data_IF_887027811602
#
_entry.id   IF_887027811602
#
_cell.length_a   1.000
_cell.length_b   1.000
_cell.length_c   1.000
_cell.angle_alpha   90.00
_cell.angle_beta   90.00
_cell.angle_gamma   90.00
#
_symmetry.space_group_name_H-M   'P 1'
#
loop_
_entity.id
_entity.type
_entity.pdbx_description
1 polymer ?
#
# COMPACT_ATOMS: atom_id res chain seq x y z
N UNK A 1 -3.43 25.43 -25.76
CA UNK A 1 -3.10 25.18 -25.22
C UNK A 1 -2.94 23.44 -25.59
N UNK A 2 -1.78 23.08 -26.24
CA UNK A 2 -1.76 22.05 -26.98
C UNK A 2 -1.89 21.02 -26.13
N UNK A 3 -2.92 19.88 -26.19
CA UNK A 3 -2.48 19.13 -25.41
C UNK A 3 -1.63 17.80 -25.63
N UNK A 4 -1.15 17.35 -24.18
CA UNK A 4 0.54 16.77 -24.23
C UNK A 4 -0.41 14.96 -24.82
N UNK A 5 -0.04 14.51 -25.83
CA UNK A 5 0.12 12.97 -26.21
C UNK A 5 0.84 12.26 -24.88
N UNK A 6 0.28 11.48 -23.98
CA UNK A 6 1.51 10.73 -23.27
C UNK A 6 1.14 9.23 -23.75
N UNK A 7 2.57 8.71 -24.27
CA UNK A 7 3.06 7.57 -24.68
C UNK A 7 3.40 6.92 -23.42
N UNK A 8 3.12 5.48 -23.17
CA UNK A 8 3.07 4.60 -22.41
C UNK A 8 4.06 3.49 -22.63
N UNK A 9 5.18 3.46 -21.91
CA UNK A 9 6.18 2.39 -22.25
C UNK A 9 7.28 2.77 -24.04
N UNK A 10 6.80 3.49 -23.96
CA UNK A 10 7.86 4.10 -25.16
C UNK A 10 9.64 3.81 -25.34
N UNK A 11 9.93 3.37 -24.27
CA UNK A 11 11.03 3.10 -23.84
C UNK A 11 11.34 2.40 -22.26
N UNK A 12 12.72 1.84 -22.47
CA UNK A 12 13.18 1.49 -21.38
C UNK A 12 13.58 2.48 -20.26
N UNK A 13 13.22 2.27 -18.84
CA UNK A 13 13.56 3.62 -18.16
C UNK A 13 14.52 3.69 -17.68
N UNK A 14 14.87 4.68 -18.03
CA UNK A 14 16.50 5.51 -17.25
C UNK A 14 16.78 4.57 -15.51
N UNK A 15 15.27 5.20 -14.99
CA UNK A 15 15.41 5.03 -13.41
C UNK A 15 14.32 4.14 -13.10
N UNK A 16 13.88 3.76 -11.82
CA UNK A 16 13.59 2.59 -11.19
C UNK A 16 12.05 3.44 -11.00
N UNK A 17 10.65 3.48 -11.21
CA UNK A 17 9.50 3.80 -11.11
C UNK A 17 9.72 4.11 -9.69
N UNK A 18 9.89 3.25 -8.76
CA UNK A 18 9.85 3.94 -7.29
C UNK A 18 11.24 4.83 -6.97
N UNK A 19 12.30 5.67 -7.50
CA UNK A 19 13.18 6.13 -7.53
C UNK A 19 12.46 7.51 -8.35
N UNK A 20 11.87 7.56 -9.40
CA UNK A 20 11.42 8.62 -10.10
C UNK A 20 10.36 9.09 -8.93
N UNK A 21 9.15 8.17 -8.35
CA UNK A 21 8.62 8.75 -7.28
C UNK A 21 8.95 9.29 -5.95
N UNK A 22 10.18 8.39 -5.29
CA UNK A 22 10.80 9.41 -4.23
C UNK A 22 11.04 10.91 -4.87
N UNK A 23 11.58 10.99 -6.32
CA UNK A 23 12.48 12.25 -6.86
C UNK A 23 11.34 13.49 -6.86
N UNK A 24 10.24 12.72 -6.86
CA UNK A 24 9.00 13.35 -7.15
C UNK A 24 8.44 14.55 -5.82
N UNK A 25 8.23 12.91 -4.87
CA UNK A 25 7.85 13.47 -3.50
C UNK A 25 8.80 14.44 -2.75
N UNK A 26 10.40 14.08 -2.42
CA UNK A 26 11.34 15.53 -2.71
C UNK A 26 10.91 17.00 -3.65
N UNK A 27 10.68 16.79 -4.60
CA UNK A 27 10.46 18.01 -5.12
C UNK A 27 9.02 18.72 -4.32
N UNK A 28 8.08 17.91 -3.97
CA UNK A 28 6.71 18.64 -3.63
C UNK A 28 6.91 18.79 -2.17
N UNK A 29 7.99 18.20 -1.43
CA UNK A 29 8.31 18.79 0.11
C UNK A 29 9.04 20.09 0.03
N UNK A 30 8.48 20.85 1.26
CA UNK A 30 9.30 22.36 1.32
C UNK A 30 10.61 22.13 1.19
N UNK A 31 11.36 22.36 1.02
CA UNK A 31 13.05 22.26 0.81
C UNK A 31 13.25 24.01 0.76
N UNK A 32 12.95 24.59 1.75
CA UNK A 32 12.99 26.28 1.39
C UNK A 32 14.67 25.66 2.15
N UNK A 33 15.56 25.89 0.84
CA UNK A 33 16.40 26.06 1.19
C UNK A 33 17.15 27.42 1.89
N UNK A 34 17.80 27.37 3.27
CA UNK A 34 18.08 27.95 3.98
C UNK A 34 19.01 29.50 3.19
N UNK A 35 19.09 30.59 3.44
CA UNK A 35 19.75 31.48 1.73
C UNK A 35 21.23 31.49 1.85
N UNK A 36 21.70 30.56 2.44
CA UNK A 36 23.47 30.29 2.33
C UNK A 36 23.82 28.67 2.46
N UNK A 37 23.65 27.97 1.26
CA UNK A 37 25.05 26.90 1.32
C UNK A 37 25.01 25.90 2.37
N UNK A 38 24.21 26.00 3.02
CA UNK A 38 23.98 24.60 3.90
C UNK A 38 22.75 23.86 3.48
N UNK A 39 23.10 22.54 3.45
CA UNK A 39 22.16 20.96 3.12
C UNK A 39 21.23 21.61 3.69
N UNK A 40 19.83 21.00 3.21
CA UNK A 40 18.74 20.76 3.57
C UNK A 40 18.97 19.77 4.86
N UNK A 41 17.95 20.29 5.92
CA UNK A 41 18.32 19.38 7.60
C UNK A 41 17.59 18.09 7.27
N UNK A 42 18.18 16.79 7.76
CA UNK A 42 17.71 16.02 7.91
C UNK A 42 16.25 15.77 7.95
N UNK A 43 15.29 16.02 9.41
CA UNK A 43 13.98 16.27 9.56
C UNK A 43 13.19 16.98 8.61
N UNK A 44 13.85 18.39 7.99
CA UNK A 44 13.01 19.29 7.18
C UNK A 44 11.86 18.69 6.51
N UNK A 45 10.35 19.70 6.75
CA UNK A 45 9.13 19.10 6.27
C UNK A 45 8.40 18.07 6.71
N UNK A 46 9.42 17.36 7.89
CA UNK A 46 8.83 15.57 8.43
C UNK A 46 8.14 16.01 9.73
N UNK A 47 9.02 17.24 10.34
CA UNK A 47 8.36 17.15 12.14
C UNK A 47 7.76 18.61 12.30
N UNK A 48 6.54 17.69 12.85
CA UNK A 48 5.13 18.66 13.33
C UNK A 48 4.78 18.78 14.73
N UNK A 49 3.92 19.39 15.37
CA UNK A 49 3.51 19.87 16.65
C UNK A 49 2.54 19.18 16.45
N UNK A 50 2.02 17.83 17.05
CA UNK A 50 1.16 16.71 17.44
C UNK A 50 -0.60 18.01 17.65
N UNK A 51 -0.69 19.02 18.52
CA UNK A 51 -1.78 19.57 18.74
C UNK A 51 -2.23 20.76 17.61
N UNK A 52 -1.85 21.48 17.03
CA UNK A 52 -1.67 22.42 16.04
C UNK A 52 -1.09 22.38 15.00
N UNK A 53 -0.43 21.31 14.31
CA UNK A 53 -0.10 20.62 13.27
C UNK A 53 0.69 21.36 12.34
N UNK A 54 1.29 22.59 12.99
CA UNK A 54 2.17 22.83 12.45
C UNK A 54 3.24 22.46 12.55
N UNK A 55 4.46 23.14 11.49
CA UNK A 55 5.88 22.66 11.38
C UNK A 55 6.55 22.85 12.68
N UNK A 56 7.47 22.09 13.04
CA UNK A 56 8.49 22.34 14.19
C UNK A 56 9.96 23.16 13.79
N UNK A 57 10.33 23.76 14.41
CA UNK A 57 11.75 24.96 13.68
C UNK A 57 12.47 24.50 14.41
N UNK A 58 13.61 24.23 14.16
CA UNK A 58 15.36 23.68 14.33
C UNK A 58 15.86 25.01 15.31
N UNK A 59 16.21 24.72 16.32
CA UNK A 59 16.76 25.77 17.21
C UNK A 59 18.23 25.80 17.72
N UNK A 60 19.39 26.45 17.71
CA UNK A 60 20.66 25.76 18.44
C UNK A 60 20.53 27.05 19.46
N UNK A 61 20.92 26.39 20.48
CA UNK A 61 21.42 27.75 21.66
C UNK A 61 22.53 27.09 22.05
N UNK A 62 23.42 28.02 22.82
CA UNK A 62 24.68 27.44 23.32
C UNK A 62 24.66 28.07 24.77
N UNK A 63 24.83 27.19 25.98
CA UNK A 63 24.66 27.48 27.44
C UNK A 63 25.87 27.06 27.91
N UNK A 64 26.49 26.94 29.11
CA UNK A 64 27.50 26.77 29.92
C UNK A 64 28.25 26.06 28.78
N UNK A 65 29.07 26.49 27.47
CA UNK A 65 29.66 26.26 26.78
C UNK A 65 29.66 24.87 25.75
N UNK A 66 28.33 24.21 25.84
CA UNK A 66 27.57 23.25 25.05
C UNK A 66 26.82 23.59 24.02
N UNK A 67 26.39 23.31 23.15
CA UNK A 67 25.72 23.74 21.91
C UNK A 67 24.47 22.47 22.03
N UNK A 68 23.53 22.96 22.22
CA UNK A 68 21.96 22.37 22.57
C UNK A 68 21.12 22.65 21.21
N UNK A 69 20.70 21.32 20.16
CA UNK A 69 19.80 21.25 19.14
C UNK A 69 18.50 21.08 19.81
N UNK A 70 17.60 21.61 19.38
CA UNK A 70 16.29 21.11 19.78
C UNK A 70 15.42 21.25 18.77
N UNK A 71 13.88 21.06 18.63
CA UNK A 71 12.84 21.55 17.42
C UNK A 71 12.07 22.20 19.26
N UNK A 72 11.19 23.26 18.15
CA UNK A 72 9.70 23.61 19.06
C UNK A 72 9.07 23.92 18.04
N UNK A 73 7.39 24.18 18.58
CA UNK A 73 6.42 24.28 17.53
C UNK A 73 6.75 26.01 17.08
N UNK A 74 6.30 25.86 15.72
CA UNK A 74 6.42 27.09 14.83
C UNK A 74 5.36 28.33 15.52
N UNK A 75 3.85 28.17 15.71
CA UNK A 75 3.25 28.61 15.72
C UNK A 75 3.77 28.97 17.36
N UNK A 76 3.45 27.90 18.34
CA UNK A 76 4.17 28.59 20.15
C UNK A 76 5.24 29.91 19.73
N UNK A 77 6.15 29.83 18.80
CA UNK A 77 7.37 30.50 18.72
C UNK A 77 6.85 31.71 18.13
N UNK A 78 5.65 32.03 17.60
CA UNK A 78 5.31 33.15 16.84
C UNK A 78 4.62 33.82 17.54
N UNK A 79 3.53 33.15 18.37
CA UNK A 79 2.03 33.09 19.17
C UNK A 79 2.18 31.90 20.59
N UNK A 80 2.45 32.70 21.42
CA UNK A 80 2.21 31.66 22.75
C UNK A 80 0.82 31.35 22.98
N UNK A 81 -0.47 32.25 22.77
CA UNK A 81 -2.02 31.46 22.81
C UNK A 81 -1.98 31.01 21.79
N UNK A 82 -1.68 30.77 20.55
CA UNK A 82 -1.82 29.74 19.86
C UNK A 82 -1.39 28.46 19.35
N UNK A 83 -0.96 28.13 20.71
CA UNK A 83 0.12 26.43 21.08
C UNK A 83 0.47 26.48 22.18
N UNK A 84 0.62 25.43 22.95
CA UNK A 84 1.43 25.20 23.93
C UNK A 84 2.60 24.62 23.64
N UNK A 85 3.73 24.75 24.82
CA UNK A 85 4.96 25.05 24.48
C UNK A 85 5.64 23.58 23.84
N UNK A 86 5.92 22.95 22.54
CA UNK A 86 6.40 21.80 22.20
C UNK A 86 7.86 21.93 21.77
N UNK A 87 8.70 21.29 23.03
CA UNK A 87 10.25 21.42 22.39
C UNK A 87 10.48 20.11 22.61
N UNK A 88 11.55 19.49 22.14
CA UNK A 88 12.18 18.05 22.01
C UNK A 88 13.52 18.68 21.52
N UNK A 89 14.70 17.71 22.17
CA UNK A 89 16.06 17.48 21.79
C UNK A 89 16.09 16.67 20.32
N UNK A 90 16.72 17.30 19.59
CA UNK A 90 17.49 16.57 18.21
C UNK A 90 17.78 15.13 18.16
N UNK A 91 18.84 15.36 19.37
CA UNK A 91 19.36 13.46 19.74
C UNK A 91 18.11 12.56 19.73
N UNK A 92 17.34 12.97 20.65
CA UNK A 92 15.88 12.22 20.91
C UNK A 92 14.86 11.87 19.89
N UNK A 93 14.62 12.65 18.83
CA UNK A 93 14.23 12.68 17.55
C UNK A 93 14.84 11.72 16.47
N UNK A 94 15.91 11.82 16.65
CA UNK A 94 17.00 11.24 15.87
C UNK A 94 16.96 9.22 16.33
N UNK A 95 17.00 9.45 17.64
CA UNK A 95 17.48 8.24 18.16
C UNK A 95 16.02 7.28 17.80
N UNK A 96 15.07 7.83 18.61
CA UNK A 96 13.70 7.38 17.78
C UNK A 96 13.31 7.14 16.63
N UNK A 97 13.66 7.55 15.77
CA UNK A 97 13.43 7.37 14.05
C UNK A 97 14.52 6.62 13.75
N UNK A 98 15.96 6.37 13.75
CA UNK A 98 16.32 5.46 13.72
C UNK A 98 16.02 4.09 14.30
N UNK A 99 15.65 3.72 15.73
CA UNK A 99 15.29 2.68 16.28
C UNK A 99 13.64 2.25 15.62
N UNK A 100 13.16 2.84 14.97
CA UNK A 100 12.04 2.24 14.25
C UNK A 100 12.18 2.22 12.96
N UNK A 101 12.96 2.76 12.22
CA UNK A 101 13.64 2.29 10.91
C UNK A 101 14.34 0.85 11.39
N UNK A 102 15.25 0.80 11.81
CA UNK A 102 16.15 -0.37 12.27
C UNK A 102 14.94 -1.81 12.52
N UNK A 103 13.65 -1.19 13.57
CA UNK A 103 12.65 -2.45 13.71
C UNK A 103 11.87 -2.52 12.23
N UNK A 104 11.88 -2.01 11.57
CA UNK A 104 10.52 -1.91 10.49
C UNK A 104 11.76 -2.65 9.02
N UNK A 105 13.09 -2.36 8.77
CA UNK A 105 13.76 -3.08 8.22
C UNK A 105 13.92 -4.64 8.38
N UNK A 106 13.92 -4.64 9.79
CA UNK A 106 13.93 -6.14 10.66
C UNK A 106 12.70 -7.29 10.33
N UNK A 107 11.87 -5.82 10.33
CA UNK A 107 10.50 -7.09 10.09
C UNK A 107 10.23 -7.19 8.97
N UNK A 108 10.78 -6.06 7.76
CA UNK A 108 11.25 -6.42 6.37
C UNK A 108 11.57 -7.72 5.97
N UNK A 109 12.79 -7.86 7.02
CA UNK A 109 13.85 -9.34 6.17
C UNK A 109 13.09 -10.29 7.06
N UNK A 110 12.43 -10.08 8.21
CA UNK A 110 11.92 -11.19 8.56
C UNK A 110 10.91 -11.87 7.95
N UNK A 111 9.95 -10.71 7.40
CA UNK A 111 8.53 -11.32 6.54
C UNK A 111 8.63 -11.65 4.89
N UNK A 112 10.27 -11.27 4.60
CA UNK A 112 10.83 -11.84 3.29
C UNK A 112 10.99 -13.22 3.30
N UNK A 113 11.94 -13.52 4.28
CA UNK A 113 11.88 -14.85 4.66
C UNK A 113 10.92 -15.54 4.99
N UNK A 114 9.77 -15.37 5.64
CA UNK A 114 8.52 -15.97 5.67
C UNK A 114 8.08 -16.23 4.50
N UNK A 115 8.18 -15.42 3.43
CA UNK A 115 6.90 -15.59 2.20
C UNK A 115 8.12 -17.01 0.88
N UNK A 116 8.80 -16.37 1.40
CA UNK A 116 10.18 -17.57 0.87
C UNK A 116 9.99 -19.05 1.53
N UNK A 117 9.74 -19.16 2.32
CA UNK A 117 9.67 -20.70 3.54
C UNK A 117 8.42 -20.86 3.19
N UNK A 118 7.53 -20.47 2.54
CA UNK A 118 6.10 -20.22 2.32
C UNK A 118 5.96 -21.13 0.57
N UNK A 119 5.76 -22.19 0.69
CA UNK A 119 6.04 -22.46 -1.07
C UNK A 119 4.88 -21.96 -1.58
N UNK A 120 4.93 -21.02 -1.81
CA UNK A 120 4.27 -19.72 -2.85
C UNK A 120 3.91 -20.13 -3.86
N UNK A 121 4.65 -20.94 -4.41
CA UNK A 121 4.48 -21.49 -6.20
C UNK A 121 3.20 -22.22 -6.07
N UNK A 122 3.43 -22.94 -5.36
CA UNK A 122 1.67 -24.03 -5.41
C UNK A 122 0.70 -23.64 -4.85
N UNK A 123 0.97 -22.42 -3.81
CA UNK A 123 -0.43 -21.90 -3.19
C UNK A 123 -1.00 -20.51 -4.64
N UNK A 124 -0.17 -19.95 -4.79
CA UNK A 124 -0.83 -19.13 -6.26
C UNK A 124 -1.10 -19.95 -7.47
N UNK A 125 -0.51 -21.06 -7.71
CA UNK A 125 -0.98 -21.93 -8.93
C UNK A 125 -2.60 -22.36 -8.39
N UNK A 126 -2.87 -23.13 -7.63
CA UNK A 126 -3.96 -23.69 -6.87
C UNK A 126 -5.00 -22.46 -6.85
N UNK A 127 -5.05 -21.36 -5.97
CA UNK A 127 -5.85 -20.07 -6.68
C UNK A 127 -5.85 -19.80 -7.80
N UNK A 128 -4.89 -19.15 -9.12
CA UNK A 128 -5.20 -19.02 -9.99
C UNK A 128 -6.26 -20.39 -10.89
N UNK A 129 -6.13 -21.62 -10.29
CA UNK A 129 -6.61 -22.05 -11.21
C UNK A 129 -8.00 -22.36 -10.33
N UNK A 130 -8.18 -22.13 -9.54
CA UNK A 130 -9.40 -22.20 -8.78
C UNK A 130 -10.12 -21.11 -9.02
N UNK A 131 -9.36 -20.01 -9.31
CA UNK A 131 -10.39 -18.43 -10.08
C UNK A 131 -10.54 -18.61 -11.33
N UNK A 132 -9.46 -19.10 -12.02
CA UNK A 132 -9.52 -20.08 -13.81
C UNK A 132 -11.13 -20.49 -13.76
N UNK A 133 -11.04 -21.61 -12.95
CA UNK A 133 -12.44 -22.63 -13.02
C UNK A 133 -13.37 -21.47 -12.97
N UNK A 134 -13.53 -20.83 -11.69
CA UNK A 134 -14.27 -19.99 -11.20
C UNK A 134 -15.24 -19.06 -12.59
N UNK A 135 -14.48 -18.49 -13.25
CA UNK A 135 -14.47 -17.96 -14.89
C UNK A 135 -14.99 -18.48 -15.73
N UNK A 136 -14.44 -19.91 -15.82
CA UNK A 136 -15.21 -21.41 -17.15
C UNK A 136 -16.73 -21.06 -16.37
N UNK A 137 -16.77 -21.66 -15.24
CA UNK A 137 -18.21 -22.03 -15.01
C UNK A 137 -19.30 -20.79 -15.00
N UNK A 138 -19.02 -19.51 -14.72
CA UNK A 138 -20.03 -17.97 -15.29
C UNK A 138 -19.98 -18.13 -17.22
N UNK A 139 -18.81 -18.20 -17.64
CA UNK A 139 -18.79 -18.51 -19.73
C UNK A 139 -20.08 -19.14 -19.44
N UNK A 140 -20.00 -20.61 -19.15
CA UNK A 140 -20.89 -21.64 -19.47
C UNK A 140 -22.20 -21.21 -18.83
N UNK A 141 -22.48 -20.27 -18.21
CA UNK A 141 -23.93 -19.86 -17.62
C UNK A 141 -24.27 -18.41 -18.53
N UNK A 142 -23.46 -17.98 -19.12
CA UNK A 142 -23.43 -16.75 -19.75
C UNK A 142 -23.85 -17.84 -21.42
N UNK A 143 -23.15 -18.66 -21.62
CA UNK A 143 -23.50 -19.44 -23.56
C UNK A 143 -25.11 -20.04 -22.61
N UNK A 144 -25.16 -20.87 -21.76
CA UNK A 144 -26.51 -21.53 -21.82
C UNK A 144 -27.72 -20.56 -21.96
N UNK A 145 -27.72 -19.36 -21.22
CA UNK A 145 -28.50 -18.36 -20.95
C UNK A 145 -28.80 -17.59 -22.48
N UNK A 146 -27.30 -17.54 -23.09
CA UNK A 146 -28.02 -16.92 -24.41
C UNK A 146 -28.44 -17.92 -25.44
N UNK A 147 -28.27 -19.10 -25.19
CA UNK A 147 -28.92 -20.16 -26.01
C UNK A 147 -30.21 -20.00 -25.97
N UNK A 148 -30.50 -20.39 -24.40
CA UNK A 148 -32.42 -20.03 -23.86
C UNK A 148 -32.66 -18.73 -24.54
N UNK A 149 -32.23 -17.95 -24.78
CA UNK A 149 -32.73 -16.32 -25.00
C UNK A 149 -33.00 -16.62 -26.56
N UNK A 150 -32.27 -17.43 -27.43
CA UNK A 150 -32.54 -17.71 -28.80
C UNK A 150 -34.01 -18.54 -28.74
N UNK A 151 -34.14 -19.49 -28.16
CA UNK A 151 -34.81 -20.93 -28.04
C UNK A 151 -36.17 -19.85 -27.81
N UNK A 152 -36.63 -19.54 -26.72
CA UNK A 152 -37.83 -18.66 -26.66
C UNK A 152 -37.62 -17.53 -27.55
N UNK A 153 -36.76 -17.12 -27.98
CA UNK A 153 -37.48 -16.06 -29.66
C UNK A 153 -37.72 -17.07 -30.59
N UNK A 154 -37.41 -17.98 -30.91
CA UNK A 154 -38.09 -19.00 -31.80
C UNK A 154 -39.52 -19.09 -31.42
N UNK A 155 -39.73 -19.84 -29.93
CA UNK A 155 -41.11 -20.21 -29.83
C UNK A 155 -41.87 -18.89 -29.20
N UNK A 156 -41.46 -17.96 -29.30
CA UNK A 156 -42.44 -16.72 -29.24
C UNK A 156 -42.90 -16.39 -31.06
N UNK A 157 -41.87 -16.62 -31.50
CA UNK A 157 -41.69 -16.24 -33.41
C UNK A 157 -43.32 -17.72 -33.71
N UNK A 158 -43.00 -18.56 -33.05
CA UNK A 158 -44.20 -19.71 -33.47
C UNK A 158 -45.01 -20.17 -32.50
N UNK A 159 -45.54 -18.70 -32.22
CA UNK A 159 -46.53 -18.46 -30.82
C UNK A 159 -46.79 -19.53 -30.29
N UNK A 160 -45.53 -20.72 -29.38
CA UNK A 160 -45.51 -21.43 -28.54
C UNK A 160 -45.95 -20.54 -27.25
N UNK A 161 -45.70 -19.25 -26.86
CA UNK A 161 -45.65 -18.16 -25.82
C UNK A 161 -46.20 -17.17 -26.39
N UNK A 162 -46.72 -16.26 -25.22
CA UNK A 162 -47.26 -15.04 -25.42
C UNK A 162 -46.43 -13.96 -25.07
N UNK A 163 -46.42 -12.83 -25.56
CA UNK A 163 -45.45 -11.94 -25.52
C UNK A 163 -44.93 -11.54 -23.98
N UNK A 164 -45.63 -11.44 -23.02
CA UNK A 164 -45.72 -11.30 -21.99
C UNK A 164 -44.57 -12.55 -21.55
N UNK A 165 -44.95 -13.69 -21.61
CA UNK A 165 -43.96 -14.94 -21.01
C UNK A 165 -42.33 -14.37 -22.44
N UNK A 166 -42.75 -14.05 -23.16
CA UNK A 166 -41.36 -13.82 -23.77
C UNK A 166 -40.74 -12.80 -23.06
N UNK A 167 -40.99 -11.77 -22.61
CA UNK A 167 -40.58 -10.80 -21.79
C UNK A 167 -39.98 -10.74 -20.51
N UNK A 168 -40.91 -11.77 -20.00
CA UNK A 168 -40.49 -12.34 -18.36
C UNK A 168 -39.38 -13.42 -18.58
N UNK A 169 -39.06 -14.68 -19.87
CA UNK A 169 -38.02 -15.27 -19.80
C UNK A 169 -36.91 -14.40 -20.09
N UNK A 170 -37.01 -13.72 -21.15
CA UNK A 170 -36.04 -12.74 -21.63
C UNK A 170 -35.38 -12.02 -20.46
N UNK A 171 -35.83 -11.32 -19.47
CA UNK A 171 -35.74 -10.64 -18.40
C UNK A 171 -34.86 -11.54 -17.27
N UNK A 172 -35.09 -12.48 -17.11
CA UNK A 172 -34.63 -13.43 -16.48
C UNK A 172 -33.05 -13.67 -17.07
N UNK A 173 -33.13 -14.28 -18.20
CA UNK A 173 -32.09 -14.75 -18.94
C UNK A 173 -31.03 -13.28 -18.71
N UNK A 174 -31.56 -12.56 -19.29
CA UNK A 174 -30.80 -10.93 -19.38
C UNK A 174 -30.55 -10.92 -17.67
N UNK A 175 -30.78 -11.03 -16.75
CA UNK A 175 -30.24 -10.92 -15.09
C UNK A 175 -29.07 -11.80 -14.72
N UNK A 176 -29.61 -13.19 -15.47
CA UNK A 176 -28.52 -14.28 -15.08
C UNK A 176 -27.55 -14.18 -15.96
N UNK A 177 -27.22 -13.51 -17.31
CA UNK A 177 -26.06 -13.35 -17.72
C UNK A 177 -25.27 -11.50 -16.89
N UNK A 178 -25.86 -10.89 -16.07
CA UNK A 178 -25.67 -9.53 -16.50
C UNK A 178 -24.63 -10.03 -14.68
N UNK A 179 -25.20 -10.95 -14.05
CA UNK A 179 -24.67 -11.05 -12.72
C UNK A 179 -23.73 -12.08 -12.81
N UNK A 180 -23.66 -13.04 -14.09
CA UNK A 180 -22.42 -13.97 -14.74
C UNK A 180 -21.44 -12.97 -14.99
N UNK A 181 -21.74 -11.84 -15.57
CA UNK A 181 -20.53 -11.04 -15.91
C UNK A 181 -19.43 -9.84 -14.83
N UNK A 182 -20.80 -9.37 -13.65
CA UNK A 182 -20.49 -9.51 -12.44
C UNK A 182 -19.74 -9.80 -11.74
N UNK A 183 -19.87 -10.99 -11.36
CA UNK A 183 -19.14 -12.57 -10.93
C UNK A 183 -17.36 -12.51 -11.82
N UNK A 184 -17.43 -12.36 -12.78
CA UNK A 184 -16.53 -12.86 -13.95
C UNK A 184 -15.52 -11.65 -13.58
N UNK A 185 -16.13 -9.77 -13.68
CA UNK A 185 -14.82 -9.01 -13.59
C UNK A 185 -14.74 -9.32 -12.22
N UNK A 186 -15.59 -9.52 -10.95
CA UNK A 186 -14.85 -9.59 -9.47
C UNK A 186 -13.75 -10.68 -9.24
N UNK A 187 -13.58 -11.94 -10.35
CA UNK A 187 -12.81 -13.17 -10.34
C UNK A 187 -11.45 -12.50 -11.26
N UNK A 188 -11.98 -11.65 -11.91
CA UNK A 188 -11.02 -10.62 -12.85
C UNK A 188 -9.41 -10.13 -11.71
N UNK A 189 -10.52 -9.40 -11.09
CA UNK A 189 -9.92 -8.38 -10.19
C UNK A 189 -9.20 -9.36 -9.21
N UNK A 190 -9.50 -10.42 -8.66
CA UNK A 190 -9.13 -11.44 -7.71
C UNK A 190 -7.93 -11.82 -8.45
N UNK A 191 -7.49 -12.38 -9.70
CA UNK A 191 -6.66 -13.10 -10.32
C UNK A 191 -5.14 -12.39 -10.31
N UNK A 192 -5.77 -10.67 -10.57
CA UNK A 192 -4.92 -9.44 -11.00
C UNK A 192 -4.11 -9.17 -9.50
N UNK A 193 -4.91 -9.19 -8.55
CA UNK A 193 -4.24 -9.07 -6.99
C UNK A 193 -3.15 -10.61 -6.56
N UNK A 194 -3.55 -11.80 -7.35
CA UNK A 194 -3.06 -12.64 -6.86
C UNK A 194 -1.81 -13.06 -7.43
N UNK A 195 -1.57 -12.63 -9.04
CA UNK A 195 -0.92 -12.35 -9.94
C UNK A 195 0.63 -10.78 -9.45
N UNK A 196 -0.10 -9.88 -8.70
CA UNK A 196 0.54 -8.69 -8.60
C UNK A 196 1.26 -9.24 -6.84
N UNK A 197 0.69 -9.68 -6.35
CA UNK A 197 0.91 -10.94 -4.58
C UNK A 197 2.19 -10.71 -4.21
N UNK A 198 2.65 -12.02 -4.75
CA UNK A 198 3.98 -12.72 -4.12
C UNK A 198 5.19 -12.31 -4.45
N UNK A 199 5.01 -12.47 -5.48
CA UNK A 199 6.44 -11.71 -6.60
C UNK A 199 6.36 -10.25 -6.44
N UNK A 200 5.62 -9.08 -6.61
CA UNK A 200 5.79 -8.35 -6.47
C UNK A 200 6.18 -7.70 -4.91
N UNK A 201 5.59 -8.39 -3.85
CA UNK A 201 5.44 -8.14 -2.54
C UNK A 201 6.70 -8.91 -1.98
N UNK A 202 7.64 -9.91 -2.58
CA UNK A 202 9.07 -10.14 -2.79
C UNK A 202 10.01 -9.13 -3.04
N UNK A 203 9.72 -8.89 -4.51
CA UNK A 203 10.83 -7.76 -4.61
C UNK A 203 10.81 -6.40 -4.08
N UNK A 204 9.38 -6.30 -3.88
CA UNK A 204 9.42 -4.63 -3.20
C UNK A 204 9.84 -5.32 -1.51
N UNK A 205 9.78 -6.08 -0.38
CA UNK A 205 10.75 -6.50 0.32
C UNK A 205 12.39 -6.10 0.07
N UNK A 206 12.45 -6.95 -0.74
CA UNK A 206 14.24 -7.20 -1.35
C UNK A 206 14.69 -5.60 -0.97
N UNK A 207 14.31 -4.79 -1.37
CA UNK A 207 14.65 -3.52 -1.22
C UNK A 207 14.83 -2.91 -0.05
N UNK A 208 14.20 -3.71 1.28
CA UNK A 208 14.77 -3.47 2.76
C UNK A 208 16.32 -3.65 2.93
N UNK A 209 17.09 -4.62 2.04
CA UNK A 209 18.46 -5.41 2.42
C UNK A 209 19.16 -4.25 2.10
N UNK A 210 19.07 -3.42 1.45
CA UNK A 210 19.74 -2.57 1.42
C UNK A 210 20.21 -1.71 2.71
N UNK A 211 19.23 -1.38 3.83
CA UNK A 211 19.51 -0.72 4.94
C UNK A 211 19.81 -1.85 6.20
N UNK A 212 19.91 -3.09 5.95
CA UNK A 212 19.81 -4.15 6.80
C UNK A 212 20.89 -3.87 7.80
N UNK A 213 21.92 -2.70 7.55
CA UNK A 213 22.85 -2.54 8.64
C UNK A 213 22.80 -1.44 8.85
N UNK A 214 21.69 -0.52 9.09
CA UNK A 214 21.75 0.94 9.20
C UNK A 214 22.07 1.65 10.36
N UNK A 215 23.43 2.18 10.78
CA UNK A 215 23.25 2.93 11.95
C UNK A 215 23.54 4.35 11.95
N UNK A 216 23.29 5.10 10.44
CA UNK A 216 23.34 6.61 10.46
C UNK A 216 21.90 6.82 9.58
N UNK A 217 21.30 8.13 10.14
CA UNK A 217 20.32 8.37 8.90
C UNK A 217 20.62 9.64 8.55
N UNK A 218 20.17 9.59 7.28
CA UNK A 218 20.59 10.13 5.57
C UNK A 218 19.13 10.59 5.62
N UNK A 219 18.86 12.20 5.07
CA UNK A 219 18.05 12.72 4.53
C UNK A 219 16.99 11.39 3.68
N UNK A 220 17.76 10.79 2.67
CA UNK A 220 16.79 9.72 1.68
C UNK A 220 16.56 8.87 2.40
N UNK A 221 17.18 8.28 3.53
CA UNK A 221 16.77 7.39 4.58
C UNK A 221 15.33 7.83 5.43
N UNK A 222 15.44 8.81 5.41
CA UNK A 222 14.54 9.39 6.22
C UNK A 222 12.75 9.49 5.62
N UNK A 223 13.40 10.00 4.14
CA UNK A 223 12.22 10.53 2.93
C UNK A 223 11.37 9.08 2.62
N UNK A 224 12.59 7.95 2.49
CA UNK A 224 12.16 6.45 2.05
C UNK A 224 11.13 5.96 2.93
N UNK A 225 11.32 5.85 4.61
CA UNK A 225 10.77 5.33 5.63
C UNK A 225 9.66 6.08 6.16
N UNK A 226 10.39 7.80 6.10
CA UNK A 226 9.07 8.30 7.17
C UNK A 226 8.04 9.40 6.48
N UNK A 227 7.07 9.15 6.58
CA UNK A 227 5.83 10.15 6.02
C UNK A 227 5.54 11.40 7.31
N UNK A 228 5.99 11.13 8.11
CA UNK A 228 5.42 12.35 9.28
C UNK A 228 6.04 12.29 10.40
N UNK A 229 6.35 12.88 11.55
CA UNK A 229 6.40 12.77 13.07
C UNK A 229 6.27 13.90 13.43
N UNK A 230 5.65 13.62 14.54
CA UNK A 230 4.61 14.09 15.48
C UNK A 230 5.38 14.23 16.80
N UNK A 231 5.24 16.08 17.55
CA UNK A 231 5.83 15.82 18.90
C UNK A 231 4.48 16.20 19.68
N UNK A 232 4.50 15.63 20.89
CA UNK A 232 3.08 15.50 22.04
C UNK A 232 3.60 16.76 22.98
N UNK A 233 2.80 17.26 23.40
CA UNK A 233 3.65 18.19 24.85
C UNK A 233 4.58 17.44 25.21
N UNK A 234 4.25 16.21 26.27
CA UNK A 234 4.95 15.32 26.86
C UNK A 234 6.26 14.84 26.47
N UNK A 235 6.48 15.79 25.07
CA UNK A 235 7.90 15.63 24.64
C UNK A 235 7.86 13.55 23.82
N UNK A 236 6.56 12.70 23.78
CA UNK A 236 7.04 11.77 23.35
C UNK A 236 7.08 12.26 21.06
N UNK A 237 7.24 11.09 20.80
CA UNK A 237 7.61 11.04 19.57
C UNK A 237 6.68 10.02 19.02
N UNK A 238 5.46 10.69 17.55
CA UNK A 238 4.65 9.40 17.13
C UNK A 238 5.38 9.51 15.86
N UNK A 239 5.91 8.27 14.99
CA UNK A 239 6.34 7.99 13.96
C UNK A 239 5.17 7.65 12.74
N UNK A 240 4.99 8.07 11.66
CA UNK A 240 4.54 7.25 10.46
C UNK A 240 4.91 7.35 9.74
N UNK A 241 4.96 5.77 8.66
CA UNK A 241 5.60 5.32 8.18
C UNK A 241 5.32 5.58 6.64
N UNK A 242 5.85 5.35 5.65
CA UNK A 242 5.53 5.56 4.38
C UNK A 242 4.25 3.87 3.82
N UNK A 243 5.31 2.92 4.60
CA UNK A 243 5.12 1.75 3.50
C UNK A 243 3.94 0.75 4.82
N UNK A 244 3.00 1.54 5.94
CA UNK A 244 2.58 0.45 6.65
C UNK A 244 1.15 -0.30 6.04
N UNK A 245 0.97 0.48 5.55
CA UNK A 245 -0.77 -0.46 4.80
C UNK A 245 -0.19 -1.27 3.75
N UNK A 246 1.27 -1.40 3.11
CA UNK A 246 2.01 -3.00 2.52
C UNK A 246 2.22 -3.86 3.43
N UNK A 247 3.08 -3.53 4.88
CA UNK A 247 3.11 -4.11 5.88
C UNK A 247 1.64 -4.80 6.05
N UNK A 248 0.71 -4.57 6.74
CA UNK A 248 -0.17 -4.92 6.94
C UNK A 248 -0.71 -6.32 6.10
N UNK A 249 -1.03 -5.61 4.94
CA UNK A 249 -1.17 -6.37 3.99
C UNK A 249 -0.81 -7.70 3.75
N UNK A 250 0.97 -7.69 3.81
CA UNK A 250 1.71 -8.95 3.64
C UNK A 250 1.08 -9.55 4.74
N UNK A 251 1.19 -9.21 6.17
CA UNK A 251 0.49 -9.40 7.61
C UNK A 251 -0.89 -10.13 7.27
N UNK A 252 -1.52 -9.77 7.20
CA UNK A 252 -2.86 -10.38 6.53
C UNK A 252 -3.10 -11.45 6.07
N UNK A 253 -2.40 -11.33 4.34
CA UNK A 253 -1.73 -12.84 3.74
C UNK A 253 -1.24 -13.68 4.79
N UNK A 254 -0.34 -13.42 5.45
CA UNK A 254 0.22 -14.55 5.89
C UNK A 254 -0.42 -15.64 7.24
N UNK A 255 -1.46 -14.22 7.71
CA UNK A 255 -2.42 -14.81 8.67
C UNK A 255 -3.48 -15.98 7.94
N UNK A 256 -3.83 -15.75 6.56
CA UNK A 256 -4.87 -16.02 6.23
C UNK A 256 -4.60 -17.33 5.27
N UNK A 257 -3.49 -17.47 5.15
CA UNK A 257 -2.41 -18.58 4.77
C UNK A 257 -2.40 -19.70 5.88
N UNK A 258 -1.75 -19.34 6.88
CA UNK A 258 -1.61 -20.29 8.01
C UNK A 258 -2.85 -20.81 8.57
N UNK A 259 -3.92 -19.83 8.67
CA UNK A 259 -5.53 -19.88 8.81
C UNK A 259 -5.83 -21.54 7.82
N UNK A 260 -5.44 -21.10 6.40
CA UNK A 260 -6.31 -22.05 5.52
C UNK A 260 -5.27 -23.50 5.59
N UNK A 261 -3.72 -23.41 6.27
CA UNK A 261 -3.60 -24.65 6.12
C UNK A 261 -3.42 -25.25 7.42
N UNK A 262 -3.87 -24.83 8.51
CA UNK A 262 -4.04 -25.19 9.68
C UNK A 262 -5.38 -26.14 9.41
N UNK A 263 -6.83 -25.84 8.83
CA UNK A 263 -7.88 -26.31 8.40
C UNK A 263 -7.32 -27.36 7.74
N UNK A 264 -6.50 -27.22 6.59
CA UNK A 264 -6.15 -28.67 6.08
C UNK A 264 -5.70 -29.91 6.40
N UNK A 265 -4.60 -30.07 7.51
CA UNK A 265 -4.23 -30.64 8.00
C UNK A 265 -5.10 -31.42 8.87
N UNK A 266 -5.99 -30.63 9.77
CA UNK A 266 -7.46 -31.18 10.56
C UNK A 266 -7.90 -31.76 9.73
N UNK A 267 -8.53 -31.59 8.56
CA UNK A 267 -9.29 -32.38 8.09
C UNK A 267 -8.58 -33.31 7.68
N UNK A 268 -7.21 -33.88 6.99
CA UNK A 268 -6.95 -34.69 6.47
C UNK A 268 -6.41 -35.88 7.46
N UNK A 269 -6.27 -35.54 8.92
CA UNK A 269 -6.20 -36.44 10.02
C UNK A 269 -7.86 -36.98 10.50
N UNK A 270 -9.10 -36.14 10.20
CA UNK A 270 -10.55 -36.73 10.17
C UNK A 270 -10.40 -37.75 9.18
N UNK A 271 -9.98 -37.91 8.45
CA UNK A 271 -9.92 -39.23 7.06
C UNK A 271 -9.09 -40.22 6.76
N UNK A 272 -8.15 -40.57 7.76
CA UNK A 272 -7.38 -41.50 7.59
C UNK A 272 -7.62 -42.24 9.43
#
# INVERSE_FOLDING_TARGET
QSEWIRSENAHEAIISPATFDMVQKLMLEDSRSPSRKEAVHLFSGKIFCSDCQSSMVRKKSKAYGREYVYFICSSNKQDKEVCSPHRIAEHTVYDAVLAVIQSQVALALDLEKALRELDGVSWERRELERIQRGIARQEEVIEYNKRMKAMIYEDFKTEVITLDEYKIFKADCDQKISDANQSITRLIGNRNKVNSGLTGQQNWLSQFREYQNIQELNRHVVIHFIERIEVTAEKQVQITLNHADQFRAILDFLKEYQKQHQTELLVSEEVG
#
